data_IF_652474702325
#
_entry.id   IF_652474702325
#
_cell.length_a   1.000
_cell.length_b   1.000
_cell.length_c   1.000
_cell.angle_alpha   90.00
_cell.angle_beta   90.00
_cell.angle_gamma   90.00
#
_symmetry.space_group_name_H-M   'P 1'
#
loop_
_entity.id
_entity.type
_entity.pdbx_description
1 polymer ?
#
# COMPACT_ATOMS: atom_id res chain seq x y z
N UNK A 1 -4.93 -5.25 12.25
CA UNK A 1 -4.83 -4.18 12.39
C UNK A 1 -4.57 -3.97 13.61
N UNK A 2 -3.20 -2.99 13.72
CA UNK A 2 -3.18 -2.83 15.60
C UNK A 2 -3.15 -1.19 15.42
N UNK A 3 -4.54 -0.56 15.56
CA UNK A 3 -4.50 0.80 15.83
C UNK A 3 -3.85 1.81 16.41
N UNK A 4 -3.72 1.53 17.68
CA UNK A 4 -3.47 1.81 18.99
C UNK A 4 -1.88 1.75 18.81
N UNK A 5 -0.90 0.75 18.05
CA UNK A 5 0.32 1.85 17.54
C UNK A 5 0.80 2.40 16.27
N UNK A 6 -0.17 2.92 15.41
CA UNK A 6 0.25 3.73 14.79
C UNK A 6 -0.42 5.49 14.79
N UNK A 7 0.42 6.40 14.30
CA UNK A 7 0.65 7.33 14.43
C UNK A 7 0.30 8.27 12.96
N UNK A 8 -0.58 9.19 13.09
CA UNK A 8 -0.90 10.12 11.85
C UNK A 8 0.79 10.46 11.36
N UNK A 9 0.59 10.76 10.12
CA UNK A 9 2.15 10.96 9.08
C UNK A 9 1.54 11.28 7.80
N UNK A 10 1.29 12.34 7.60
CA UNK A 10 1.12 13.22 6.38
C UNK A 10 2.51 13.16 5.55
N UNK A 11 3.51 13.36 6.15
CA UNK A 11 4.84 13.32 5.03
C UNK A 11 5.02 11.89 4.36
N UNK A 12 4.51 11.05 4.90
CA UNK A 12 4.81 9.93 4.11
C UNK A 12 3.38 9.32 2.81
N UNK A 13 2.70 10.07 2.82
CA UNK A 13 1.63 9.94 1.36
C UNK A 13 1.19 11.63 0.62
N UNK A 14 1.38 11.35 -0.36
CA UNK A 14 1.16 12.57 -1.20
C UNK A 14 -0.76 13.27 -1.14
N UNK A 15 -1.71 12.23 -1.02
CA UNK A 15 -2.26 12.85 -0.07
C UNK A 15 -2.11 13.24 1.05
N UNK A 16 -1.10 13.58 2.14
CA UNK A 16 -1.43 13.77 3.31
C UNK A 16 -2.19 13.04 4.19
N UNK A 17 -3.13 12.03 4.24
CA UNK A 17 -3.56 11.29 4.79
C UNK A 17 -3.25 10.00 4.93
N UNK A 18 -1.99 9.79 5.97
CA UNK A 18 -1.65 8.22 6.23
C UNK A 18 -2.05 8.05 7.63
N UNK A 19 -2.16 6.55 8.02
CA UNK A 19 -1.77 6.26 9.42
C UNK A 19 -0.44 5.36 9.50
N UNK A 20 0.80 5.23 10.08
CA UNK A 20 1.63 4.33 9.85
C UNK A 20 2.13 3.93 11.40
N UNK A 21 2.39 2.70 11.26
CA UNK A 21 3.41 1.79 11.96
C UNK A 21 4.45 1.82 11.54
N UNK A 22 5.88 2.86 11.21
CA UNK A 22 6.39 2.31 10.35
C UNK A 22 7.32 1.08 10.20
N UNK A 23 7.77 0.63 8.56
CA UNK A 23 8.24 -0.98 8.53
C UNK A 23 7.04 -2.19 9.17
N UNK A 24 5.62 -1.96 9.71
CA UNK A 24 4.81 -2.88 9.20
C UNK A 24 3.21 -2.88 8.99
N UNK A 25 3.48 -1.97 8.99
CA UNK A 25 1.47 -1.42 8.64
C UNK A 25 1.34 0.02 8.35
N UNK A 26 0.47 0.28 7.24
CA UNK A 26 0.00 1.13 6.55
C UNK A 26 -1.16 1.99 6.47
N UNK A 27 -1.70 2.76 6.67
CA UNK A 27 -3.34 2.96 5.84
C UNK A 27 -2.91 4.28 5.35
N UNK A 28 -3.70 4.65 4.04
CA UNK A 28 -3.50 5.67 3.28
C UNK A 28 -5.50 5.79 2.63
N UNK A 29 -5.42 7.12 3.16
CA UNK A 29 -6.49 7.46 2.22
C UNK A 29 -6.61 8.29 1.05
N UNK A 30 -7.50 7.96 -0.28
CA UNK A 30 -7.79 8.91 -1.16
C UNK A 30 -9.01 8.90 -1.54
N UNK A 31 -9.25 10.62 -0.72
CA UNK A 31 -10.84 10.93 -0.83
C UNK A 31 -11.59 10.73 -2.44
N UNK A 32 -10.13 11.64 -3.34
CA UNK A 32 -10.69 12.01 -4.33
C UNK A 32 -10.06 10.48 -5.34
N UNK A 33 -9.82 9.65 -4.54
CA UNK A 33 -9.44 8.62 -6.12
C UNK A 33 -8.20 8.60 -6.28
N UNK A 34 -8.09 8.11 -7.35
CA UNK A 34 -6.82 8.05 -8.36
C UNK A 34 -5.44 7.58 -8.10
N UNK A 35 -4.23 8.24 -7.79
CA UNK A 35 -2.95 7.71 -7.61
C UNK A 35 -2.34 8.22 -6.64
N UNK A 36 -1.98 7.66 -5.37
CA UNK A 36 -0.91 7.94 -4.20
C UNK A 36 0.45 7.46 -4.86
N UNK A 37 1.23 8.50 -4.38
CA UNK A 37 2.71 7.74 -4.13
C UNK A 37 3.17 7.77 -2.45
N UNK A 38 3.68 6.46 -1.85
CA UNK A 38 3.87 6.59 -1.04
C UNK A 38 5.27 5.89 -0.09
N UNK A 39 5.93 6.94 0.95
CA UNK A 39 6.98 6.28 1.25
C UNK A 39 6.85 5.35 1.62
N UNK A 40 8.02 3.85 1.52
CA UNK A 40 7.90 2.62 2.05
C UNK A 40 9.57 2.49 2.57
N UNK A 41 10.13 3.98 2.29
CA UNK A 41 11.70 3.45 3.16
C UNK A 41 11.93 2.53 4.37
N UNK A 42 11.10 2.91 5.28
CA UNK A 42 10.74 2.14 6.56
C UNK A 42 10.67 0.77 6.57
N UNK A 43 10.30 0.18 5.59
CA UNK A 43 9.88 -1.24 5.27
C UNK A 43 10.54 -2.07 4.49
N UNK A 44 11.46 -2.54 5.75
CA UNK A 44 12.80 -3.87 5.23
C UNK A 44 12.04 -5.09 4.61
N UNK A 45 10.12 -5.22 4.29
CA UNK A 45 9.95 -6.05 3.94
C UNK A 45 9.02 -5.67 3.12
N UNK A 46 8.66 -7.45 2.05
CA UNK A 46 7.32 -6.89 1.39
C UNK A 46 5.94 -6.96 2.12
N UNK A 47 5.35 -6.03 1.37
CA UNK A 47 3.92 -4.99 2.35
C UNK A 47 2.66 -6.32 1.14
N UNK A 48 1.39 -6.51 1.53
CA UNK A 48 0.84 -6.75 0.62
C UNK A 48 -0.30 -5.60 0.68
N UNK A 49 -0.88 -5.39 -0.11
CA UNK A 49 -1.85 -3.60 -0.62
C UNK A 49 -3.52 -4.70 -0.46
N UNK A 50 -4.33 -4.25 0.16
CA UNK A 50 -5.42 -4.45 0.04
C UNK A 50 -6.47 -2.92 -0.25
N UNK A 51 -6.98 -2.95 -1.09
CA UNK A 51 -8.22 -1.61 -0.82
C UNK A 51 -9.11 -1.74 -0.65
N UNK A 52 -9.74 -0.78 0.30
CA UNK A 52 -10.89 -0.54 0.63
C UNK A 52 -11.95 0.72 0.21
N UNK A 53 -13.30 0.46 -0.16
CA UNK A 53 -14.08 1.66 -0.28
C UNK A 53 -14.88 1.94 0.94
N UNK A 54 -14.39 2.81 1.95
CA UNK A 54 -15.27 3.52 3.10
C UNK A 54 -16.88 3.70 2.51
N UNK A 55 -16.89 4.15 1.59
CA UNK A 55 -18.64 4.47 1.05
C UNK A 55 -19.21 3.42 1.24
N UNK A 56 -18.81 2.19 0.53
CA UNK A 56 -19.62 1.38 0.07
C UNK A 56 -19.47 -0.17 0.96
N UNK A 57 -18.39 -0.36 1.66
CA UNK A 57 -17.66 -1.39 2.75
C UNK A 57 -17.22 -2.53 1.60
N UNK A 58 -16.90 -2.43 0.10
CA UNK A 58 -16.43 -3.08 -0.93
C UNK A 58 -15.13 -3.17 -0.71
N UNK A 59 -14.27 -4.44 -0.41
CA UNK A 59 -12.74 -4.72 -0.64
C UNK A 59 -12.87 -5.17 -1.60
N UNK A 60 -11.28 -4.56 -2.48
CA UNK A 60 -10.94 -5.30 -3.68
C UNK A 60 -9.54 -6.34 -3.03
N UNK A 61 -10.13 -7.63 -3.04
CA UNK A 61 -9.01 -8.63 -2.82
C UNK A 61 -7.34 -8.33 -3.10
N UNK A 62 -6.85 -8.62 -2.32
CA UNK A 62 -5.71 -8.64 -1.68
C UNK A 62 -5.06 -8.99 -3.30
N UNK A 63 -4.85 -7.90 -4.04
CA UNK A 63 -3.49 -8.21 -5.20
C UNK A 63 -2.04 -7.99 -4.75
N UNK A 64 -1.33 -8.70 -4.32
CA UNK A 64 0.45 -9.01 -4.19
C UNK A 64 0.60 -8.15 -4.91
N UNK A 65 0.79 -6.56 -4.61
CA UNK A 65 1.20 -5.81 -5.42
C UNK A 65 2.69 -5.16 -5.07
N UNK A 66 3.43 -6.25 -6.01
CA UNK A 66 5.43 -5.92 -5.91
C UNK A 66 5.62 -5.62 -4.15
N UNK A 67 6.59 -6.49 -3.97
CA UNK A 67 7.90 -6.05 -3.42
C UNK A 67 8.78 -5.34 -4.18
N UNK A 68 8.58 -3.99 -3.21
CA UNK A 68 9.48 -2.83 -3.69
C UNK A 68 10.86 -2.78 -2.23
N UNK A 69 12.10 -2.84 -3.04
CA UNK A 69 12.83 -2.59 -2.39
C UNK A 69 12.97 -0.78 -2.24
N UNK A 70 12.35 -0.38 -2.84
CA UNK A 70 12.23 1.70 -3.27
C UNK A 70 11.30 2.22 -2.30
N UNK A 71 12.47 3.05 -1.98
CA UNK A 71 12.25 4.60 -0.96
C UNK A 71 10.24 4.76 -1.48
N UNK A 72 9.91 4.80 -2.52
CA UNK A 72 8.46 5.58 -2.74
C UNK A 72 8.15 5.06 -3.50
N UNK A 73 6.68 4.50 -3.58
CA UNK A 73 5.82 3.05 -4.20
C UNK A 73 4.81 4.03 -4.95
N UNK A 74 4.52 4.11 -5.97
CA UNK A 74 3.10 4.81 -6.72
C UNK A 74 2.01 3.45 -6.35
N UNK A 75 0.75 3.56 -5.84
CA UNK A 75 -0.55 2.74 -5.93
C UNK A 75 -1.14 3.99 -6.70
N UNK A 76 -2.47 2.46 -7.38
CA UNK A 76 -3.16 3.42 -8.19
C UNK A 76 -4.35 2.70 -7.55
N UNK A 77 -5.85 3.43 -7.23
CA UNK A 77 -7.34 2.77 -7.00
C UNK A 77 -7.55 1.89 -8.16
N UNK A 78 -7.75 0.53 -7.63
CA UNK A 78 -8.60 0.17 -8.81
C UNK A 78 -9.55 0.26 -9.48
N UNK A 79 -9.72 0.19 -11.07
CA UNK A 79 -10.91 0.58 -11.98
C UNK A 79 -12.25 0.17 -11.43
N UNK A 80 -12.70 -0.58 -10.53
CA UNK A 80 -13.72 -0.62 -9.69
C UNK A 80 -13.97 0.01 -8.79
N UNK A 81 -13.15 1.21 -8.12
CA UNK A 81 -13.60 1.89 -6.94
C UNK A 81 -13.34 3.34 -7.72
N UNK A 82 -14.00 4.61 -7.28
CA UNK A 82 -13.80 5.83 -7.39
C UNK A 82 -13.68 6.51 -6.32
N UNK A 83 -13.00 5.97 -4.97
CA UNK A 83 -11.91 6.39 -4.05
C UNK A 83 -11.48 4.82 -3.23
N UNK A 84 -10.83 4.68 -2.16
CA UNK A 84 -10.44 3.68 -1.46
C UNK A 84 -9.32 4.22 -0.22
N UNK A 85 -9.29 3.46 0.65
CA UNK A 85 -8.39 3.44 1.66
C UNK A 85 -7.66 1.78 1.20
N UNK A 86 -6.24 2.37 0.91
CA UNK A 86 -5.23 1.21 0.83
C UNK A 86 -4.70 0.87 1.92
N UNK A 87 -4.71 -0.11 2.53
CA UNK A 87 -4.38 -0.47 3.79
C UNK A 87 -3.05 -1.90 3.19
N UNK A 88 -2.37 -1.37 3.58
CA UNK A 88 -0.74 -2.28 3.53
C UNK A 88 -0.21 -2.77 4.96
N UNK A 89 0.40 -4.22 4.84
CA UNK A 89 0.80 -4.94 5.90
C UNK A 89 1.82 -5.50 5.56
N UNK A 90 2.36 -6.42 6.08
CA UNK A 90 3.52 -7.57 5.99
C UNK A 90 2.78 -8.49 5.28
N UNK A 91 3.72 -8.87 4.15
CA UNK A 91 3.39 -10.08 3.43
C UNK A 91 3.36 -11.45 4.57
N UNK A 92 2.63 -11.87 4.37
CA UNK A 92 3.18 -13.63 5.25
C UNK A 92 3.45 -14.31 4.35
N UNK A 93 3.48 -14.43 3.13
CA UNK A 93 4.17 -15.37 2.21
C UNK A 93 6.02 -15.10 2.12
N UNK A 94 6.62 -16.00 2.60
CA UNK A 94 7.99 -16.54 2.50
C UNK A 94 8.58 -16.35 1.01
N UNK A 95 7.97 -17.11 0.01
CA UNK A 95 7.90 -17.56 -1.06
C UNK A 95 8.63 -15.77 -2.15
N UNK A 96 9.25 -16.28 -2.79
CA UNK A 96 9.33 -15.39 -3.78
C UNK A 96 8.39 -14.93 -4.49
N UNK A 97 7.74 -14.11 -4.54
CA UNK A 97 7.17 -13.48 -5.46
C UNK A 97 7.48 -13.61 -7.45
N UNK A 98 7.06 -14.31 -7.86
CA UNK A 98 7.68 -14.62 -8.99
C UNK A 98 7.75 -13.16 -10.18
N UNK A 99 8.56 -12.94 -9.93
CA UNK A 99 8.97 -11.51 -10.90
C UNK A 99 8.28 -11.82 -12.57
N UNK A 100 6.69 -11.91 -12.73
CA UNK A 100 7.21 -11.39 -14.14
C UNK A 100 7.48 -10.46 -14.42
N UNK A 101 8.50 -9.91 -14.97
CA UNK A 101 8.55 -8.57 -16.07
C UNK A 101 9.79 -8.31 -15.56
N UNK A 102 10.90 -8.43 -14.81
CA UNK A 102 12.40 -8.00 -14.82
C UNK A 102 12.86 -8.47 -16.17
N UNK A 103 12.71 -8.44 -17.50
CA UNK A 103 13.64 -8.09 -18.50
C UNK A 103 15.07 -7.84 -17.89
N UNK A 104 16.18 -8.87 -18.00
CA UNK A 104 17.52 -8.61 -17.61
C UNK A 104 17.97 -7.97 -19.41
N UNK A 105 17.88 -6.92 -18.70
CA UNK A 105 18.50 -6.27 -20.41
C UNK A 105 20.57 -6.34 -19.49
N UNK A 106 21.18 -7.91 -20.26
CA UNK A 106 22.49 -7.51 -20.53
C UNK A 106 22.57 -6.38 -21.74
#
# INVERSE_FOLDING_TARGET
MNLAAMTPRNDLASTQYCLADPGKEYLVYLPEGGEVTVDLTAASRTLAVEWFNPRTGAAVGRRHQQSHTCTSVRFRVPAAQSLGIAHMRRCAIRSPCRQRGCARIL
#
